data_IF_090437219052
#
_entry.id   IF_090437219052
#
_cell.length_a   1.000
_cell.length_b   1.000
_cell.length_c   1.000
_cell.angle_alpha   90.00
_cell.angle_beta   90.00
_cell.angle_gamma   90.00
#
_symmetry.space_group_name_H-M   'P 1'
#
loop_
_entity.id
_entity.type
_entity.pdbx_description
1 polymer ?
#
# COMPACT_ATOMS: atom_id res chain seq x y z
N UNK A 1 -36.99 3.31 -5.03
CA UNK A 1 -36.15 4.14 -5.32
C UNK A 1 -35.01 3.61 -4.64
N UNK A 2 -34.57 2.19 -4.80
CA UNK A 2 -33.34 1.43 -3.98
C UNK A 2 -32.37 1.90 -3.99
N UNK A 3 -32.05 2.93 -2.52
CA UNK A 3 -30.79 4.29 -2.79
C UNK A 3 -29.34 3.13 -1.67
N UNK A 4 -28.74 1.62 -2.45
CA UNK A 4 -28.09 1.07 -1.82
C UNK A 4 -26.66 2.10 -1.32
N UNK A 5 -26.81 1.76 -0.23
CA UNK A 5 -25.24 2.61 0.40
C UNK A 5 -24.13 2.28 -0.13
N UNK A 6 -23.14 2.76 -0.96
CA UNK A 6 -21.79 2.60 -1.32
C UNK A 6 -21.35 1.55 -0.56
N UNK A 7 -21.19 0.23 -0.77
CA UNK A 7 -20.74 -0.69 -0.31
C UNK A 7 -18.85 -0.68 -0.09
N UNK A 8 -18.29 -0.31 0.47
CA UNK A 8 -16.54 -0.72 -0.01
C UNK A 8 -16.42 -2.28 1.13
N UNK A 9 -15.71 -2.85 0.79
CA UNK A 9 -15.49 -4.23 1.18
C UNK A 9 -13.48 -4.18 0.37
N UNK A 10 -12.93 -5.36 1.64
CA UNK A 10 -11.49 -5.35 1.77
C UNK A 10 -11.41 -6.41 1.15
N UNK A 11 -10.77 -6.96 0.36
CA UNK A 11 -10.45 -8.68 -0.17
C UNK A 11 -9.04 -8.86 -0.18
N UNK A 12 -8.59 -9.52 0.66
CA UNK A 12 -7.19 -10.39 0.37
C UNK A 12 -6.91 -11.26 -0.50
N UNK A 13 -6.19 -10.84 -1.69
CA UNK A 13 -5.88 -11.70 -2.85
C UNK A 13 -4.44 -12.64 -2.49
N UNK A 14 -4.33 -13.31 -3.29
CA UNK A 14 -3.47 -14.08 -4.09
C UNK A 14 -2.76 -14.72 -5.46
N UNK A 15 -1.99 -14.85 -5.80
CA UNK A 15 -1.58 -15.47 -6.85
C UNK A 15 -2.90 -15.48 -8.11
N UNK A 16 -3.66 -15.96 -7.72
CA UNK A 16 -4.96 -16.29 -9.17
C UNK A 16 -5.23 -15.06 -8.87
N UNK A 17 -5.22 -13.51 -8.39
CA UNK A 17 -5.52 -12.24 -8.96
C UNK A 17 -4.73 -11.41 -9.60
N UNK A 18 -3.61 -12.17 -9.65
CA UNK A 18 -2.86 -11.39 -10.20
C UNK A 18 -2.87 -10.17 -11.41
N UNK A 19 -4.06 -10.48 -12.04
CA UNK A 19 -4.32 -9.14 -13.22
C UNK A 19 -5.52 -8.13 -12.30
N UNK A 20 -5.89 -8.10 -11.37
CA UNK A 20 -6.61 -7.15 -10.53
C UNK A 20 -5.58 -6.37 -9.89
N UNK A 21 -4.35 -7.04 -9.18
CA UNK A 21 -3.29 -6.47 -8.55
C UNK A 21 -2.60 -5.57 -9.80
N UNK A 22 -1.82 -5.89 -10.91
CA UNK A 22 -1.10 -5.59 -12.24
C UNK A 22 -1.96 -4.17 -12.28
N UNK A 23 -3.25 -4.15 -12.40
CA UNK A 23 -3.91 -3.44 -13.28
C UNK A 23 -3.92 -1.84 -12.24
N UNK A 24 -4.39 -2.43 -10.59
CA UNK A 24 -4.30 -1.18 -9.90
C UNK A 24 -2.79 -0.70 -9.56
N UNK A 25 -1.74 -1.97 -9.77
CA UNK A 25 -0.44 -1.19 -9.38
C UNK A 25 -0.02 -0.69 -10.89
N UNK A 26 0.07 -0.79 -11.85
CA UNK A 26 0.33 0.00 -13.21
C UNK A 26 -0.71 1.51 -13.34
N UNK A 27 -1.64 1.61 -12.44
CA UNK A 27 -2.48 2.44 -12.82
C UNK A 27 -1.76 3.57 -11.61
N UNK A 28 -1.37 2.79 -9.94
CA UNK A 28 -0.64 3.80 -9.47
C UNK A 28 0.55 4.35 -9.73
N UNK A 29 0.80 4.05 -10.59
CA UNK A 29 2.94 4.63 -11.14
C UNK A 29 2.78 5.50 -12.29
N UNK A 30 0.95 5.20 -12.92
CA UNK A 30 0.62 6.35 -13.66
C UNK A 30 0.28 7.60 -13.51
N UNK A 31 -0.75 7.18 -12.25
CA UNK A 31 -1.20 8.74 -11.44
C UNK A 31 -0.50 9.15 -10.64
N UNK A 32 0.29 8.56 -9.68
CA UNK A 32 0.95 8.92 -9.03
C UNK A 32 2.26 8.16 -8.66
N UNK A 33 3.70 8.62 -10.15
CA UNK A 33 4.75 8.11 -9.90
C UNK A 33 5.45 8.66 -8.52
N UNK A 34 5.38 9.48 -8.65
CA UNK A 34 6.11 10.21 -7.33
C UNK A 34 5.77 9.64 -5.89
N UNK A 35 4.98 9.09 -5.62
CA UNK A 35 4.57 8.12 -5.02
C UNK A 35 5.40 7.37 -4.26
N UNK A 36 6.20 6.37 -5.92
CA UNK A 36 6.29 5.20 -5.37
C UNK A 36 7.61 5.11 -5.83
N UNK A 37 8.69 4.02 -5.06
CA UNK A 37 10.10 4.07 -5.43
C UNK A 37 10.30 3.13 -6.74
N UNK A 38 9.32 2.30 -7.27
CA UNK A 38 9.26 1.76 -8.39
C UNK A 38 8.65 2.77 -9.72
N UNK A 39 9.29 2.74 -11.17
CA UNK A 39 8.98 3.31 -12.17
C UNK A 39 7.75 2.33 -12.79
N UNK A 40 7.19 3.14 -13.51
CA UNK A 40 5.86 2.18 -14.34
C UNK A 40 6.74 1.39 -15.60
N UNK A 41 7.83 2.08 -16.23
CA UNK A 41 9.15 1.39 -16.77
C UNK A 41 9.33 -0.25 -16.34
N UNK A 42 9.80 -0.09 -15.37
CA UNK A 42 10.23 -1.34 -14.31
C UNK A 42 9.12 -2.11 -14.25
N UNK A 43 8.21 -2.00 -13.97
CA UNK A 43 6.65 -2.73 -13.55
C UNK A 43 5.84 -3.45 -15.09
N UNK A 44 5.55 -2.45 -16.13
CA UNK A 44 4.84 -2.67 -17.14
C UNK A 44 5.43 -3.59 -18.01
N UNK A 45 6.48 -4.67 -18.34
CA UNK A 45 6.52 -5.78 -18.79
C UNK A 45 7.23 -6.66 -18.00
N UNK A 46 6.43 -6.76 -16.68
CA UNK A 46 6.18 -8.16 -16.02
C UNK A 46 5.39 -8.96 -16.31
N UNK A 47 5.58 -9.93 -16.66
CA UNK A 47 5.01 -11.72 -16.99
C UNK A 47 3.56 -11.67 -16.28
N UNK A 48 3.22 -12.55 -16.24
CA UNK A 48 2.13 -13.18 -15.65
C UNK A 48 2.66 -14.17 -14.39
N UNK A 49 3.65 -14.41 -14.37
CA UNK A 49 4.37 -15.51 -13.83
C UNK A 49 5.15 -15.26 -12.43
N UNK A 50 5.86 -13.70 -12.82
CA UNK A 50 6.44 -12.61 -11.86
C UNK A 50 5.41 -12.20 -11.29
N UNK A 51 4.77 -11.75 -11.49
CA UNK A 51 3.25 -10.90 -10.51
C UNK A 51 2.35 -12.32 -9.58
N UNK A 52 2.42 -13.73 -10.36
CA UNK A 52 1.95 -14.52 -9.16
C UNK A 52 3.02 -15.14 -8.12
N UNK A 53 4.47 -15.03 -8.60
CA UNK A 53 5.51 -15.17 -7.72
C UNK A 53 5.53 -14.02 -6.98
N UNK A 54 5.20 -12.95 -6.99
CA UNK A 54 5.30 -11.87 -6.09
C UNK A 54 4.19 -11.44 -5.18
N UNK A 55 3.18 -11.88 -5.42
CA UNK A 55 2.24 -12.34 -4.90
C UNK A 55 1.88 -13.55 -4.18
N UNK A 56 2.95 -14.29 -4.16
CA UNK A 56 3.10 -15.58 -3.18
C UNK A 56 4.07 -14.89 -2.30
N UNK A 57 4.78 -14.03 -2.28
CA UNK A 57 5.69 -13.50 -1.52
C UNK A 57 4.81 -12.81 -0.38
N UNK A 58 4.34 -11.93 -0.55
CA UNK A 58 3.42 -10.82 0.29
C UNK A 58 2.14 -11.00 0.38
N UNK A 59 1.66 -10.39 1.51
CA UNK A 59 0.49 -10.34 1.59
C UNK A 59 -0.13 -9.07 1.03
N UNK A 60 -1.14 -9.19 0.38
CA UNK A 60 -1.82 -8.08 -0.64
C UNK A 60 -3.66 -8.09 -0.23
N UNK A 61 -3.65 -6.89 -0.35
CA UNK A 61 -5.21 -6.59 -0.20
C UNK A 61 -5.73 -5.61 -1.40
N UNK A 62 -6.99 -5.60 -1.88
CA UNK A 62 -7.62 -4.96 -2.69
C UNK A 62 -9.01 -4.42 -2.24
N UNK A 63 -9.15 -2.65 -2.42
CA UNK A 63 -10.41 -2.42 -2.38
C UNK A 63 -11.22 -2.28 -2.66
N UNK A 64 -12.75 -2.84 -2.90
CA UNK A 64 -13.33 -3.17 -3.81
C UNK A 64 -14.68 -2.00 -3.31
N UNK A 65 -15.47 -1.24 -4.42
CA UNK A 65 -16.32 0.05 -4.17
C UNK A 65 -17.69 -0.35 -5.15
N UNK A 66 -18.73 -0.88 -5.07
CA UNK A 66 -19.54 -1.33 -5.76
C UNK A 66 -19.44 -2.43 -6.98
N UNK A 67 -18.70 -3.23 -6.34
CA UNK A 67 -17.89 -4.42 -7.71
C UNK A 67 -16.69 -3.84 -8.23
N UNK A 68 -16.37 -2.31 -7.80
CA UNK A 68 -14.93 -2.16 -8.53
C UNK A 68 -14.07 -2.22 -7.64
N UNK A 69 -12.43 -2.76 -8.20
CA UNK A 69 -11.30 -2.19 -7.68
C UNK A 69 -10.93 -0.55 -7.67
N UNK A 70 -10.35 -0.39 -6.70
CA UNK A 70 -10.41 1.06 -6.29
C UNK A 70 -9.34 1.58 -5.45
N UNK A 71 -8.63 -0.17 -4.75
CA UNK A 71 -7.40 0.42 -4.18
C UNK A 71 -6.01 -1.02 -4.30
N UNK A 72 -5.05 -0.87 -3.37
CA UNK A 72 -4.90 -1.81 -3.25
C UNK A 72 -2.91 -1.32 -2.31
N UNK A 73 -3.25 -2.31 -1.80
CA UNK A 73 -1.92 -1.77 -0.50
C UNK A 73 -1.41 -3.63 -0.17
N UNK A 74 0.24 -3.57 0.23
CA UNK A 74 0.77 -4.86 0.40
C UNK A 74 1.59 -4.73 1.79
N UNK A 75 1.70 -6.10 2.32
CA UNK A 75 2.44 -6.15 3.51
C UNK A 75 3.56 -7.25 3.51
N UNK A 76 4.84 -7.09 4.14
CA UNK A 76 5.36 -8.13 3.92
C UNK A 76 6.41 -8.21 5.65
N UNK A 77 6.76 -8.71 5.91
CA UNK A 77 7.70 -8.68 6.72
C UNK A 77 9.12 -7.62 6.91
N UNK A 78 9.09 -6.84 7.27
CA UNK A 78 10.24 -5.73 7.20
C UNK A 78 11.94 -6.65 7.28
N UNK A 79 12.66 -6.02 6.23
CA UNK A 79 13.73 -6.64 5.88
C UNK A 79 15.12 -6.51 6.99
N UNK A 80 14.99 -5.28 7.61
CA UNK A 80 15.93 -4.76 8.87
C UNK A 80 14.92 -4.87 10.18
N UNK A 81 14.08 -5.48 10.67
CA UNK A 81 13.48 -4.99 11.77
C UNK A 81 12.47 -6.14 12.17
N UNK A 82 13.22 -7.89 12.42
CA UNK A 82 12.25 -8.59 12.11
C UNK A 82 11.04 -8.92 13.02
N UNK A 83 10.70 -8.04 14.06
CA UNK A 83 9.48 -7.78 15.22
C UNK A 83 8.81 -6.97 13.98
N UNK A 84 8.65 -6.27 12.80
CA UNK A 84 7.88 -5.50 12.07
C UNK A 84 7.54 -6.26 10.75
N UNK A 85 6.07 -5.36 10.82
CA UNK A 85 5.47 -5.80 9.35
C UNK A 85 6.01 -4.31 8.36
N UNK A 86 6.16 -4.56 7.04
CA UNK A 86 6.46 -3.71 6.15
C UNK A 86 5.39 -3.51 5.61
N UNK A 87 4.50 -1.95 5.41
CA UNK A 87 3.34 -1.85 4.67
C UNK A 87 3.67 -0.80 3.78
N UNK A 88 3.58 -1.37 2.33
CA UNK A 88 3.82 -0.83 1.38
C UNK A 88 2.58 -1.02 -0.03
N UNK A 89 3.47 -0.05 -0.80
CA UNK A 89 2.00 0.02 -2.48
C UNK A 89 0.63 0.43 -1.79
N UNK A 90 0.64 0.88 -0.80
CA UNK A 90 -0.61 1.83 -0.86
C UNK A 90 -1.40 3.08 -1.99
N UNK A 91 -2.38 2.72 -2.72
CA UNK A 91 -2.82 3.46 -3.23
C UNK A 91 -4.29 3.14 -3.50
N UNK A 92 -4.85 4.52 -3.51
CA UNK A 92 -6.33 4.44 -4.37
C UNK A 92 -6.62 5.35 -5.08
N UNK A 93 -7.36 4.69 -5.98
CA UNK A 93 -7.99 5.12 -7.09
C UNK A 93 -8.99 6.33 -7.35
N UNK A 94 -8.87 7.45 -7.86
CA UNK A 94 -9.61 9.11 -7.41
C UNK A 94 -11.28 8.65 -7.26
N UNK A 95 -11.93 7.54 -7.82
CA UNK A 95 -13.21 6.81 -7.65
C UNK A 95 -13.07 6.34 -6.07
N UNK A 96 -12.41 6.11 -5.77
CA UNK A 96 -11.79 5.56 -3.99
C UNK A 96 -11.64 6.78 -3.05
N UNK A 97 -10.92 7.56 -3.64
CA UNK A 97 -10.57 8.72 -2.60
C UNK A 97 -12.10 9.11 -1.95
N UNK A 98 -11.78 9.66 -0.33
CA UNK A 98 -12.51 10.31 0.15
C UNK A 98 -13.84 9.27 1.16
N UNK A 99 -13.24 7.71 1.31
CA UNK A 99 -14.75 6.87 1.60
C UNK A 99 -13.71 6.39 2.69
N UNK A 100 -12.88 6.83 3.20
CA UNK A 100 -11.72 6.15 4.10
C UNK A 100 -11.39 4.79 3.55
N UNK A 101 -11.60 4.60 2.40
CA UNK A 101 -10.42 3.47 1.51
C UNK A 101 -9.21 3.51 1.97
N UNK A 102 -8.47 3.96 1.96
CA UNK A 102 -6.74 3.59 2.49
C UNK A 102 -6.59 3.56 4.52
N UNK A 103 -8.01 4.13 4.63
CA UNK A 103 -8.18 3.84 6.58
C UNK A 103 -8.39 2.13 6.46
N UNK A 104 -9.45 1.88 5.71
CA UNK A 104 -9.66 0.50 5.64
C UNK A 104 -8.70 -0.55 5.04
N UNK A 105 -7.94 -0.34 4.09
CA UNK A 105 -6.84 -1.13 3.30
C UNK A 105 -5.57 -1.09 4.46
N UNK A 106 -5.46 0.11 4.81
CA UNK A 106 -3.85 -0.27 6.47
C UNK A 106 -4.92 -0.63 7.88
N UNK A 107 -5.74 -0.37 7.89
CA UNK A 107 -6.29 -1.36 8.63
C UNK A 107 -6.38 -2.81 8.79
N UNK A 108 -6.40 -3.44 7.46
CA UNK A 108 -6.48 -4.70 6.93
C UNK A 108 -5.05 -5.07 7.50
N UNK A 109 -3.72 -4.68 7.11
CA UNK A 109 -2.54 -4.27 6.98
C UNK A 109 -2.03 -4.74 8.54
N UNK A 110 -2.99 -3.46 9.62
CA UNK A 110 -2.37 -4.07 11.26
C UNK A 110 -3.10 -5.08 11.76
N UNK A 111 -4.55 -5.32 11.28
CA UNK A 111 -4.79 -6.35 11.97
C UNK A 111 -4.23 -7.82 11.40
N UNK A 112 -3.59 -7.74 10.43
CA UNK A 112 -3.14 -9.53 9.91
C UNK A 112 -1.41 -9.46 10.50
N UNK A 113 -0.76 -7.79 10.52
CA UNK A 113 0.27 -7.78 11.57
C UNK A 113 0.32 -8.62 12.84
N UNK A 114 -0.46 -7.93 13.46
CA UNK A 114 -1.12 -8.29 14.75
C UNK A 114 -1.45 -9.88 14.93
N UNK A 115 -2.03 -10.59 14.09
CA UNK A 115 -2.41 -12.03 13.94
C UNK A 115 -1.00 -12.28 13.59
N UNK A 116 -0.39 -12.20 12.69
CA UNK A 116 1.03 -12.99 12.54
C UNK A 116 2.05 -12.96 14.09
N UNK A 117 1.73 -12.11 14.75
CA UNK A 117 2.89 -12.10 16.20
C UNK A 117 3.96 -10.43 15.80
N UNK A 118 3.67 -10.19 15.31
CA UNK A 118 4.64 -8.71 14.69
C UNK A 118 4.30 -7.57 16.20
N UNK A 119 5.32 -7.12 16.35
CA UNK A 119 5.32 -5.55 17.22
C UNK A 119 4.88 -4.51 16.63
N UNK A 120 5.07 -3.93 15.56
CA UNK A 120 4.65 -2.92 14.70
C UNK A 120 4.64 -3.13 13.51
N UNK A 121 4.21 -2.33 12.67
CA UNK A 121 3.87 -2.13 11.02
C UNK A 121 4.91 -0.40 11.05
N UNK A 122 5.83 -1.36 9.94
CA UNK A 122 6.61 0.41 9.46
C UNK A 122 6.64 0.15 8.08
N UNK A 123 6.67 1.71 7.50
CA UNK A 123 6.14 1.90 6.55
C UNK A 123 7.28 3.37 6.14
N UNK A 124 7.63 3.76 4.74
CA UNK A 124 8.36 4.77 4.31
C UNK A 124 6.99 5.59 3.84
N UNK A 125 7.58 7.33 3.78
CA UNK A 125 6.67 7.77 3.44
C UNK A 125 7.78 8.89 2.80
N UNK A 126 7.49 9.43 1.60
CA UNK A 126 7.92 10.95 1.00
C UNK A 126 7.81 11.94 1.81
N UNK A 127 8.22 12.29 1.75
CA UNK A 127 8.12 13.96 2.51
C UNK A 127 7.61 15.26 1.88
N UNK A 128 7.45 15.01 0.68
CA UNK A 128 6.60 15.49 -0.30
C UNK A 128 5.26 15.25 -0.45
N UNK A 129 4.99 13.76 0.40
CA UNK A 129 3.49 13.17 0.10
C UNK A 129 2.78 13.48 0.95
N UNK A 130 2.33 15.11 1.48
CA UNK A 130 1.57 15.67 2.57
C UNK A 130 0.47 14.61 2.74
N UNK A 131 -0.38 14.09 1.91
CA UNK A 131 -1.20 13.76 1.68
C UNK A 131 -1.32 12.14 2.50
N UNK A 132 -0.12 11.62 2.23
CA UNK A 132 0.47 9.98 3.27
C UNK A 132 0.47 10.55 4.32
N UNK A 133 1.42 11.64 4.90
CA UNK A 133 1.94 12.01 6.05
C UNK A 133 0.71 11.86 6.94
N UNK A 134 -0.69 12.70 6.32
CA UNK A 134 -1.49 13.01 7.54
C UNK A 134 -2.26 12.11 7.54
N UNK A 135 -2.58 10.79 6.44
CA UNK A 135 -3.13 9.97 6.74
C UNK A 135 -2.69 8.35 7.78
N UNK A 136 -1.22 8.70 7.75
CA UNK A 136 -1.17 7.79 8.43
C UNK A 136 -0.73 8.02 10.10
N UNK A 137 -0.07 9.66 10.37
CA UNK A 137 -0.53 10.27 11.37
C UNK A 137 -1.97 10.27 11.90
N UNK A 138 -2.69 9.93 10.92
CA UNK A 138 -4.57 10.03 11.71
C UNK A 138 -4.53 8.31 12.22
N UNK A 139 -3.89 7.39 11.44
CA UNK A 139 -4.10 6.21 12.00
C UNK A 139 -2.81 5.27 13.01
N UNK A 140 -2.39 6.99 13.56
CA UNK A 140 -1.77 7.09 15.21
C UNK A 140 0.07 6.39 14.80
N UNK A 141 0.15 6.35 12.99
CA UNK A 141 1.57 6.11 13.25
C UNK A 141 2.51 7.73 13.43
N UNK A 142 3.65 7.50 13.77
CA UNK A 142 4.67 8.33 14.51
C UNK A 142 6.26 7.75 13.46
N UNK A 143 6.84 9.35 13.34
CA UNK A 143 7.92 9.18 12.92
C UNK A 143 8.85 8.36 13.74
N UNK A 144 9.85 7.27 13.15
CA UNK A 144 10.84 6.94 13.97
C UNK A 144 11.96 7.68 13.92
N UNK A 145 12.26 8.75 13.27
CA UNK A 145 13.73 9.03 13.38
C UNK A 145 14.53 9.14 12.03
N UNK A 146 13.84 7.93 11.30
CA UNK A 146 14.51 7.26 10.69
C UNK A 146 14.33 8.20 9.42
N UNK A 147 15.49 8.11 8.08
CA UNK A 147 15.30 9.30 6.96
C UNK A 147 15.77 8.42 5.90
N UNK A 148 15.59 8.41 4.66
CA UNK A 148 16.38 7.54 3.14
C UNK A 148 16.24 8.63 2.26
N UNK A 149 16.52 8.74 1.15
CA UNK A 149 16.33 9.16 -0.35
C UNK A 149 15.89 7.95 -1.16
N UNK A 150 15.21 8.60 -2.19
CA UNK A 150 14.56 7.73 -3.48
C UNK A 150 16.34 7.58 -4.02
N UNK A 151 16.20 7.00 -5.10
CA UNK A 151 17.13 6.54 -5.82
C UNK A 151 16.86 7.58 -6.85
N UNK A 152 18.19 7.38 -8.17
CA UNK A 152 17.60 8.57 -8.93
C UNK A 152 16.98 8.16 -9.60
N UNK A 153 16.04 8.93 -10.78
CA UNK A 153 16.01 10.34 -10.83
C UNK A 153 15.11 10.83 -9.83
N UNK A 154 15.05 10.42 -8.67
CA UNK A 154 14.40 11.14 -7.83
C UNK A 154 14.30 10.88 -6.46
N UNK A 155 15.92 11.28 -6.26
CA UNK A 155 17.05 11.74 -4.86
C UNK A 155 17.11 12.61 -4.73
N UNK A 156 16.26 13.71 -4.87
CA UNK A 156 15.77 15.26 -4.53
C UNK A 156 14.75 15.31 -2.94
N UNK A 157 14.37 13.69 -3.23
CA UNK A 157 13.08 13.71 -1.93
C UNK A 157 13.79 12.65 -0.93
N UNK A 158 13.51 13.27 0.04
CA UNK A 158 13.72 12.38 1.72
C UNK A 158 12.67 11.78 2.03
N UNK A 159 12.51 10.16 2.18
CA UNK A 159 11.42 9.73 2.43
C UNK A 159 11.78 9.83 4.46
N UNK A 160 10.41 9.23 4.92
CA UNK A 160 10.56 8.88 6.59
C UNK A 160 9.89 7.83 6.61
N UNK A 161 10.67 7.01 7.62
CA UNK A 161 10.40 6.15 8.51
C UNK A 161 9.32 6.54 9.31
N UNK A 162 7.46 5.59 8.89
CA UNK A 162 7.11 5.70 10.19
C UNK A 162 6.76 4.20 10.76
N UNK A 163 6.45 4.04 12.03
CA UNK A 163 6.23 3.11 12.65
C UNK A 163 4.66 2.97 13.48
N UNK A 164 3.64 2.54 13.73
CA UNK A 164 2.49 2.28 14.35
C UNK A 164 2.73 0.36 15.57
N UNK A 165 3.40 0.78 16.60
CA UNK A 165 3.30 -0.31 17.67
C UNK A 165 1.89 -0.50 17.94
N UNK A 166 1.45 -2.37 17.73
CA UNK A 166 0.50 -2.89 18.08
C UNK A 166 0.65 -3.53 19.26
#
# INVERSE_FOLDING_TARGET
MDLTEPTLTIEAVGPKQWDRVRALRLASLREDPQSFFKLLSEEIGLTEDEWRARLASVNTWVAVLDGVDVGVVTSSPDRENPTAAHLSGLWVAPAGRRRRTAVALSGAVVERAGSEGFRRVVLWVASANHGADALYAGLGFTRTGRTDTFKPPRDLYTEWELELVL
#
